data_IF_204115034787
#
_entry.id   IF_204115034787
#
_cell.length_a   1.000
_cell.length_b   1.000
_cell.length_c   1.000
_cell.angle_alpha   90.00
_cell.angle_beta   90.00
_cell.angle_gamma   90.00
#
_symmetry.space_group_name_H-M   'P 1'
#
loop_
_entity.id
_entity.type
_entity.pdbx_description
1 polymer ?
#
# COMPACT_ATOMS: atom_id res chain seq x y z
N UNK A 1 -6.38 -0.20 21.17
CA UNK A 1 -6.25 -1.75 21.12
C UNK A 1 -5.04 -1.93 20.15
N UNK A 2 -4.08 -2.03 20.35
CA UNK A 2 -2.67 -2.21 19.75
C UNK A 2 -2.58 -3.76 18.97
N UNK A 3 -3.10 -3.55 17.72
CA UNK A 3 -2.92 -5.03 17.05
C UNK A 3 -1.45 -5.34 16.99
N UNK A 4 -0.60 -6.43 17.57
CA UNK A 4 0.45 -7.08 17.38
C UNK A 4 0.05 -7.90 16.13
N UNK A 5 0.84 -7.13 14.84
CA UNK A 5 1.22 -7.29 13.82
C UNK A 5 2.28 -8.69 13.58
N UNK A 6 1.85 -9.92 13.68
CA UNK A 6 2.09 -11.03 13.61
C UNK A 6 3.10 -11.13 12.61
N UNK A 7 3.82 -10.37 12.03
CA UNK A 7 4.85 -10.08 10.76
C UNK A 7 5.29 -11.44 10.34
N UNK A 8 4.07 -12.32 9.40
CA UNK A 8 4.52 -13.83 9.22
C UNK A 8 4.62 -13.03 7.77
N UNK A 9 6.03 -13.20 7.24
CA UNK A 9 6.92 -13.14 5.88
C UNK A 9 6.66 -14.07 4.96
N UNK A 10 6.25 -13.84 3.80
CA UNK A 10 5.76 -15.16 2.68
C UNK A 10 6.69 -14.82 1.71
N UNK A 11 7.14 -16.13 1.43
CA UNK A 11 7.93 -15.99 -0.24
C UNK A 11 7.54 -15.25 -1.26
N UNK A 12 8.03 -14.33 -1.51
CA UNK A 12 8.24 -13.18 -2.63
C UNK A 12 7.31 -11.84 -1.71
N UNK A 13 7.56 -11.93 -0.74
CA UNK A 13 6.97 -10.54 -0.03
C UNK A 13 8.41 -9.99 0.02
N UNK A 14 7.83 -8.46 -0.56
CA UNK A 14 8.60 -6.85 0.10
C UNK A 14 9.61 -6.34 1.25
N UNK A 15 10.06 -6.20 1.27
CA UNK A 15 10.75 -6.44 2.99
C UNK A 15 11.92 -4.90 2.97
N UNK A 16 12.06 -4.37 3.73
CA UNK A 16 12.81 -3.48 3.66
C UNK A 16 13.51 -3.54 5.05
N UNK A 17 14.98 -3.77 5.10
CA UNK A 17 15.48 -3.90 6.44
C UNK A 17 16.67 -3.49 6.73
N UNK A 18 17.54 -4.08 7.69
CA UNK A 18 18.72 -3.59 8.05
C UNK A 18 20.14 -4.90 8.13
N UNK A 19 20.79 -4.99 7.37
CA UNK A 19 21.99 -5.60 7.70
C UNK A 19 22.83 -5.85 9.44
N UNK A 20 23.50 -6.99 9.63
CA UNK A 20 23.68 -7.07 10.70
C UNK A 20 25.31 -5.69 10.76
N UNK A 21 25.52 -5.50 9.29
CA UNK A 21 26.20 -4.23 9.32
C UNK A 21 25.73 -2.90 9.51
N UNK A 22 24.49 -2.52 9.66
CA UNK A 22 23.48 -1.40 10.16
C UNK A 22 23.36 -1.05 8.22
N UNK A 23 24.21 -2.08 7.44
CA UNK A 23 23.32 -1.20 5.99
C UNK A 23 21.95 -1.08 5.44
N UNK A 24 21.22 -0.29 5.19
CA UNK A 24 19.96 -0.50 4.82
C UNK A 24 19.94 -1.56 3.63
N UNK A 25 18.93 -2.50 3.41
CA UNK A 25 18.40 -3.57 2.68
C UNK A 25 17.23 -3.05 2.17
N UNK A 26 16.55 -3.08 0.31
CA UNK A 26 15.93 -3.06 0.08
C UNK A 26 15.60 -4.69 -1.29
N UNK A 27 14.43 -5.47 -0.81
CA UNK A 27 14.55 -6.51 -1.35
C UNK A 27 13.27 -7.39 -1.45
N UNK A 28 12.96 -8.87 -1.95
CA UNK A 28 11.82 -9.83 -1.78
C UNK A 28 12.25 -10.79 -0.89
N UNK A 29 11.42 -11.56 0.26
CA UNK A 29 11.97 -13.21 1.18
C UNK A 29 11.85 -13.99 -0.04
N UNK A 30 13.09 -14.79 -0.16
CA UNK A 30 13.52 -15.76 -1.04
C UNK A 30 12.89 -16.63 0.08
N UNK A 31 13.33 -17.16 1.29
CA UNK A 31 13.40 -18.10 2.01
C UNK A 31 12.72 -17.61 3.29
N UNK A 32 12.00 -18.31 3.98
CA UNK A 32 11.31 -18.05 5.87
C UNK A 32 12.01 -19.16 6.07
N UNK A 33 13.15 -18.99 7.57
CA UNK A 33 13.26 -20.13 8.47
C UNK A 33 12.24 -19.75 9.64
N UNK A 34 11.32 -20.28 9.68
CA UNK A 34 10.48 -19.93 10.91
C UNK A 34 11.19 -20.57 12.48
N UNK A 35 12.07 -21.40 12.46
CA UNK A 35 12.89 -21.73 13.32
C UNK A 35 13.58 -20.86 13.91
N UNK A 36 14.02 -20.37 13.40
CA UNK A 36 15.15 -19.00 13.50
C UNK A 36 15.02 -17.71 13.38
N UNK A 37 13.90 -17.97 13.58
CA UNK A 37 13.33 -16.00 12.79
C UNK A 37 13.86 -15.49 12.04
N UNK A 38 14.82 -15.75 11.24
CA UNK A 38 15.19 -15.19 9.89
C UNK A 38 14.37 -15.44 8.54
N UNK A 39 15.04 -14.39 7.86
CA UNK A 39 14.53 -14.30 6.11
C UNK A 39 15.72 -13.97 5.71
N UNK A 40 15.75 -15.24 4.90
CA UNK A 40 16.62 -14.95 2.95
C UNK A 40 16.24 -14.13 2.84
N UNK A 41 16.86 -12.87 2.50
CA UNK A 41 16.28 -11.75 1.52
C UNK A 41 17.36 -11.53 0.03
N UNK A 42 16.83 -11.63 -1.08
CA UNK A 42 17.59 -11.14 -2.35
C UNK A 42 17.63 -9.76 -2.21
N UNK A 43 18.75 -9.28 -2.08
CA UNK A 43 19.04 -7.82 -2.20
C UNK A 43 18.59 -7.16 -3.49
N UNK A 44 17.79 -6.11 -3.62
CA UNK A 44 17.89 -5.25 -5.27
C UNK A 44 17.94 -3.87 -5.05
N UNK A 45 18.13 -3.36 -3.70
CA UNK A 45 18.46 -1.94 -3.66
C UNK A 45 19.57 -2.08 -2.43
N UNK A 46 20.47 -1.29 -2.18
CA UNK A 46 20.93 -1.14 -0.68
C UNK A 46 22.25 -0.33 -1.18
N UNK A 47 22.16 0.60 0.54
CA UNK A 47 23.28 1.14 0.58
C UNK A 47 24.42 0.75 0.14
N UNK A 48 24.66 -0.49 0.41
CA UNK A 48 26.14 -1.22 0.13
C UNK A 48 26.08 -1.33 -1.32
N UNK A 49 26.37 -0.84 -2.40
CA UNK A 49 26.53 -1.86 -3.80
C UNK A 49 27.00 -3.05 -3.86
N UNK A 50 27.80 -3.63 -2.63
CA UNK A 50 28.23 -5.06 -2.98
C UNK A 50 27.67 -5.79 -2.18
N UNK A 51 25.96 -5.25 -1.70
CA UNK A 51 24.92 -6.43 -1.21
C UNK A 51 24.16 -6.62 -1.92
N UNK A 52 24.04 -5.14 -3.61
CA UNK A 52 22.82 -5.30 -4.32
C UNK A 52 23.28 -7.22 -4.84
N UNK A 53 22.12 -8.13 -5.22
CA UNK A 53 21.98 -9.26 -6.51
C UNK A 53 22.48 -10.81 -5.46
N UNK A 54 22.45 -9.90 -3.54
CA UNK A 54 22.86 -10.99 -3.13
C UNK A 54 22.03 -11.46 -2.04
N UNK A 55 21.59 -12.67 -1.82
CA UNK A 55 20.93 -13.31 -0.73
C UNK A 55 21.53 -13.50 0.52
N UNK A 56 20.77 -12.34 1.37
CA UNK A 56 21.38 -11.72 2.78
C UNK A 56 20.63 -12.28 3.81
N UNK A 57 20.84 -12.69 4.81
CA UNK A 57 20.03 -13.81 6.18
C UNK A 57 19.97 -12.25 7.22
N UNK A 58 18.76 -11.47 6.95
CA UNK A 58 18.40 -11.12 8.14
C UNK A 58 17.26 -11.26 9.13
N UNK A 59 17.33 -10.73 10.52
CA UNK A 59 16.39 -11.46 11.92
C UNK A 59 15.36 -10.67 10.78
N UNK A 60 13.87 -11.28 11.98
CA UNK A 60 12.58 -11.53 11.21
C UNK A 60 12.59 -10.06 11.96
N UNK A 61 13.00 -9.55 13.24
CA UNK A 61 12.56 -8.34 14.23
C UNK A 61 13.38 -7.43 13.23
N UNK A 62 14.40 -6.91 12.16
CA UNK A 62 14.92 -5.89 11.46
C UNK A 62 14.72 -6.03 10.43
N UNK A 63 13.36 -6.72 10.20
CA UNK A 63 12.68 -6.68 8.65
C UNK A 63 11.32 -5.67 8.55
N UNK A 64 11.28 -5.47 8.17
CA UNK A 64 9.37 -4.60 8.11
C UNK A 64 9.27 -5.13 6.91
N UNK A 65 7.53 -5.04 6.43
CA UNK A 65 7.44 -5.54 5.47
C UNK A 65 6.74 -3.89 4.88
N UNK A 66 6.65 -3.81 3.63
CA UNK A 66 6.93 -3.26 2.12
C UNK A 66 5.42 -2.94 2.60
N UNK A 67 4.50 -1.47 2.90
CA UNK A 67 3.01 -1.43 2.48
C UNK A 67 3.09 -1.83 1.12
N UNK A 68 1.93 -2.78 1.30
CA UNK A 68 1.08 -3.49 -0.36
C UNK A 68 0.59 -2.42 -0.60
N UNK A 69 0.65 -1.31 -1.89
CA UNK A 69 0.19 -0.09 -2.36
C UNK A 69 -1.05 -0.43 -2.96
N UNK A 70 -1.89 -0.38 -1.71
CA UNK A 70 -3.30 -0.43 -1.95
C UNK A 70 -4.46 0.40 -2.22
N UNK A 71 -3.95 1.67 -2.08
CA UNK A 71 -4.14 3.01 -2.95
C UNK A 71 -3.00 3.94 -3.83
N UNK A 72 -3.62 3.75 -4.63
CA UNK A 72 -2.61 3.96 -5.85
C UNK A 72 -3.22 5.15 -6.16
N UNK A 73 -2.36 6.09 -6.69
CA UNK A 73 -3.16 7.51 -7.11
C UNK A 73 -3.12 7.00 -9.02
N UNK A 74 -4.00 8.64 -8.74
CA UNK A 74 -4.34 8.35 -10.76
C UNK A 74 -2.89 8.55 -11.12
N UNK A 75 -2.27 9.35 -11.12
CA UNK A 75 -1.01 9.62 -11.62
C UNK A 75 0.14 8.55 -11.56
N UNK A 76 0.03 7.77 -10.42
CA UNK A 76 1.00 6.17 -10.49
C UNK A 76 0.47 5.35 -10.88
N UNK A 77 -0.96 5.24 -11.27
CA UNK A 77 -1.68 4.36 -12.22
C UNK A 77 -1.21 4.42 -13.75
N UNK A 78 -1.26 5.57 -14.06
CA UNK A 78 -0.84 6.45 -15.56
C UNK A 78 0.71 6.16 -15.85
N UNK A 79 1.49 6.61 -15.02
CA UNK A 79 3.01 5.68 -14.81
C UNK A 79 2.90 4.69 -15.14
N UNK A 80 2.60 3.45 -14.21
CA UNK A 80 2.56 2.47 -14.26
C UNK A 80 1.97 1.91 -16.04
N UNK A 81 0.75 2.23 -16.55
CA UNK A 81 0.41 2.12 -17.73
C UNK A 81 1.55 2.59 -18.70
N UNK A 82 2.38 3.59 -18.88
CA UNK A 82 3.58 3.70 -19.68
C UNK A 82 4.46 2.75 -19.65
N UNK A 83 4.99 2.35 -18.17
CA UNK A 83 5.80 1.40 -18.21
C UNK A 83 4.94 -0.22 -18.85
N UNK A 84 4.03 -0.54 -18.67
CA UNK A 84 3.53 -1.62 -19.09
C UNK A 84 3.49 -1.21 -20.65
N UNK A 85 3.10 -0.39 -21.24
CA UNK A 85 3.48 -0.30 -22.92
C UNK A 85 4.68 0.08 -23.52
N UNK A 86 5.76 0.15 -22.76
CA UNK A 86 6.78 -0.01 -22.57
C UNK A 86 7.61 -1.42 -22.88
N UNK A 87 7.05 -2.43 -21.72
CA UNK A 87 7.73 -3.66 -21.71
C UNK A 87 7.06 -4.46 -22.71
N UNK A 88 5.48 -3.92 -23.09
CA UNK A 88 4.62 -4.88 -24.43
C UNK A 88 3.90 -5.69 -23.58
N UNK A 89 3.40 -5.28 -22.34
CA UNK A 89 2.36 -6.42 -21.26
C UNK A 89 1.25 -6.16 -21.30
N UNK A 90 0.43 -6.72 -22.51
CA UNK A 90 -1.20 -6.38 -22.33
C UNK A 90 -1.43 -6.73 -21.10
N UNK A 91 -1.48 -7.98 -20.89
CA UNK A 91 -2.35 -8.15 -19.40
C UNK A 91 -1.95 -7.43 -18.55
N UNK A 92 -0.66 -6.59 -18.24
CA UNK A 92 0.10 -5.33 -17.38
C UNK A 92 -1.20 -4.49 -17.19
N UNK A 93 -1.25 -4.20 -18.30
CA UNK A 93 -2.44 -2.71 -19.35
C UNK A 93 -3.08 -2.90 -18.77
N UNK A 94 -4.05 -3.67 -19.43
CA UNK A 94 -5.36 -4.00 -19.18
C UNK A 94 -5.62 -3.83 -17.88
N UNK A 95 -5.03 -4.71 -16.57
CA UNK A 95 -5.07 -4.62 -15.26
C UNK A 95 -5.11 -3.10 -14.44
N UNK A 96 -4.27 -2.47 -15.05
CA UNK A 96 -3.61 -1.48 -14.46
C UNK A 96 -5.52 -0.17 -15.43
N UNK A 97 -5.56 -0.06 -16.45
CA UNK A 97 -6.19 0.20 -17.33
C UNK A 97 -7.51 0.29 -16.48
N UNK A 98 -7.94 -1.31 -15.73
CA UNK A 98 -8.90 -1.30 -14.76
C UNK A 98 -9.42 -0.93 -13.76
N UNK A 99 -7.73 -0.47 -13.08
CA UNK A 99 -8.21 -0.07 -11.77
C UNK A 99 -8.54 1.04 -11.88
N UNK A 100 -7.71 2.07 -13.11
CA UNK A 100 -8.00 3.27 -13.30
C UNK A 100 -9.32 3.57 -13.77
N UNK A 101 -10.34 2.93 -14.24
CA UNK A 101 -11.67 3.06 -14.61
C UNK A 101 -12.33 3.08 -13.31
N UNK A 102 -11.87 2.20 -12.71
CA UNK A 102 -12.67 1.88 -11.43
C UNK A 102 -12.46 3.13 -10.18
N UNK A 103 -11.11 3.39 -10.10
CA UNK A 103 -11.00 5.01 -9.22
C UNK A 103 -12.05 6.24 -9.63
N UNK A 104 -11.57 6.24 -11.02
CA UNK A 104 -12.58 7.46 -11.81
C UNK A 104 -14.11 7.19 -11.40
N UNK A 105 -14.75 6.20 -11.25
CA UNK A 105 -15.87 5.62 -10.83
C UNK A 105 -16.53 6.06 -9.70
N UNK A 106 -15.17 5.65 -8.63
CA UNK A 106 -15.27 6.05 -7.33
C UNK A 106 -15.53 7.89 -7.33
N UNK A 107 -14.66 8.48 -7.91
CA UNK A 107 -14.47 10.13 -7.31
C UNK A 107 -16.28 10.62 -8.25
N UNK A 108 -16.55 9.45 -9.30
CA UNK A 108 -18.53 10.29 -9.94
C UNK A 108 -19.49 9.80 -9.27
N UNK A 109 -19.03 9.45 -7.90
CA UNK A 109 -20.25 9.12 -6.98
C UNK A 109 -20.89 10.20 -6.35
N UNK A 110 -21.91 10.33 -6.53
CA UNK A 110 -22.99 11.39 -5.96
C UNK A 110 -23.13 11.76 -4.56
N UNK A 111 -22.05 12.30 -4.06
CA UNK A 111 -22.43 12.94 -2.73
C UNK A 111 -23.80 12.75 -2.24
N UNK A 112 -24.30 11.57 -1.69
CA UNK A 112 -25.59 11.56 -1.39
C UNK A 112 -25.90 12.59 -0.23
N UNK A 113 -26.40 13.93 -0.50
CA UNK A 113 -26.60 14.69 0.74
C UNK A 113 -27.51 14.10 1.72
N UNK A 114 -27.19 13.79 3.14
CA UNK A 114 -27.35 13.06 3.89
C UNK A 114 -27.97 14.43 4.16
N UNK A 115 -29.72 14.89 3.62
CA UNK A 115 -30.54 15.17 4.35
C UNK A 115 -30.98 15.49 5.59
N UNK A 116 -30.30 15.81 6.26
CA UNK A 116 -30.65 15.48 8.05
C UNK A 116 -31.78 16.18 8.19
N UNK A 117 -33.15 15.22 7.95
CA UNK A 117 -34.53 15.73 8.16
C UNK A 117 -34.07 16.34 9.45
N UNK A 118 -34.49 17.58 9.77
CA UNK A 118 -34.67 18.02 10.96
C UNK A 118 -35.97 18.42 10.70
N UNK A 119 -36.77 16.68 10.89
CA UNK A 119 -38.17 16.94 11.16
C UNK A 119 -38.81 17.89 12.33
N UNK A 120 -39.33 19.08 11.57
CA UNK A 120 -40.70 19.27 12.46
C UNK A 120 -40.64 20.92 13.49
N UNK A 121 -40.57 21.33 13.14
CA UNK A 121 -41.80 22.38 13.99
C UNK A 121 -41.70 22.75 14.92
N UNK A 122 -41.44 24.46 14.84
CA UNK A 122 -42.24 25.65 15.19
C UNK A 122 -42.46 26.72 14.60
N UNK A 123 -43.09 27.15 13.83
CA UNK A 123 -43.38 28.21 13.25
C UNK A 123 -45.01 28.65 14.27
N UNK A 124 -45.16 29.33 14.81
CA UNK A 124 -46.51 30.29 15.10
C UNK A 124 -45.87 31.28 16.69
N UNK A 125 -46.56 32.60 15.42
CA UNK A 125 -46.40 34.17 16.15
C UNK A 125 -47.27 34.05 17.03
N UNK A 126 -47.46 35.80 17.50
CA UNK A 126 -48.09 36.36 17.86
C UNK A 126 -47.69 36.56 19.85
N UNK A 127 -47.05 37.52 20.23
CA UNK A 127 -48.17 39.01 19.62
C UNK A 127 -46.94 40.05 20.42
N UNK A 128 -47.18 41.17 20.24
CA UNK A 128 -46.52 42.53 19.85
C UNK A 128 -47.29 43.35 21.37
N UNK A 129 -47.10 43.51 22.63
CA UNK A 129 -47.58 44.82 23.06
C UNK A 129 -46.74 45.53 23.92
N UNK A 130 -46.06 46.75 24.08
CA UNK A 130 -46.01 47.94 24.43
C UNK A 130 -46.82 47.50 26.14
#
# INVERSE_FOLDING_TARGET
MTMADNNRFENGDWVHGRSKDGELIQGYVETVDSHKEMLQVNVVDSDNAKAIGKSIWIQNKRAEKLPEITGRNESELLALIDLALLFKDERWFKELSAKLVSIKKIQEMPIKKTEYLISGNRIRNFDAKR
#
